data_IF_043710527969
#
_entry.id   IF_043710527969
#
_cell.length_a   1.000
_cell.length_b   1.000
_cell.length_c   1.000
_cell.angle_alpha   90.00
_cell.angle_beta   90.00
_cell.angle_gamma   90.00
#
_symmetry.space_group_name_H-M   'P 1'
#
loop_
_entity.id
_entity.type
_entity.pdbx_description
1 polymer ?
#
# COMPACT_ATOMS: atom_id res chain seq x y z
N UNK A 1 11.09 -5.50 9.23
CA UNK A 1 10.33 -4.61 8.02
C UNK A 1 9.27 -4.39 7.70
N UNK A 2 8.31 -2.93 8.39
CA UNK A 2 7.28 -2.69 7.90
C UNK A 2 6.60 -2.76 6.43
N UNK A 3 6.04 -3.65 5.87
CA UNK A 3 5.53 -3.71 4.74
C UNK A 3 4.24 -3.14 4.51
N UNK A 4 4.31 -2.52 2.78
CA UNK A 4 2.77 -1.65 2.66
C UNK A 4 2.00 -2.28 2.72
N UNK A 5 1.28 -3.49 2.68
CA UNK A 5 0.10 -4.16 3.03
C UNK A 5 -0.07 -3.85 4.41
N UNK A 6 0.66 -4.65 5.79
CA UNK A 6 0.48 -3.48 6.74
C UNK A 6 0.32 -2.11 7.13
N UNK A 7 1.00 -1.26 6.65
CA UNK A 7 0.99 0.02 6.85
C UNK A 7 -0.47 0.57 6.04
N UNK A 8 -0.96 0.09 4.75
CA UNK A 8 -1.98 0.48 4.55
C UNK A 8 -3.22 0.16 5.13
N UNK A 9 -3.12 -1.35 5.60
CA UNK A 9 -4.51 -1.38 6.29
C UNK A 9 -4.86 -0.87 7.67
N UNK A 10 -3.25 -0.09 8.17
CA UNK A 10 -3.38 0.69 9.34
C UNK A 10 -4.30 1.99 8.97
N UNK A 11 -3.94 2.37 7.39
CA UNK A 11 -5.04 3.81 6.98
C UNK A 11 -6.04 3.43 6.68
N UNK A 12 -6.59 2.37 6.98
CA UNK A 12 -8.21 2.45 6.68
C UNK A 12 -9.26 3.22 7.51
N UNK A 13 -8.72 3.81 8.46
CA UNK A 13 -9.50 4.92 9.22
C UNK A 13 -9.18 6.63 8.72
N UNK A 14 -8.57 6.43 7.60
CA UNK A 14 -8.19 8.16 7.16
C UNK A 14 -9.50 8.39 6.61
N UNK A 15 -10.09 9.79 6.54
CA UNK A 15 -10.83 10.36 5.98
C UNK A 15 -10.52 10.80 4.41
N UNK A 16 -9.34 10.84 4.28
CA UNK A 16 -8.88 11.07 2.56
C UNK A 16 -9.20 10.27 2.19
N UNK A 17 -7.81 10.18 0.42
CA UNK A 17 -8.50 9.66 -0.89
C UNK A 17 -7.19 8.06 -0.64
N UNK A 18 -6.21 8.25 0.38
CA UNK A 18 -5.56 7.29 1.13
C UNK A 18 -6.42 6.28 1.82
N UNK A 19 -7.07 7.19 2.56
CA UNK A 19 -8.11 6.09 3.29
C UNK A 19 -9.14 5.18 2.68
N UNK A 20 -9.44 5.85 1.34
CA UNK A 20 -10.47 5.37 0.30
C UNK A 20 -9.80 4.49 -0.32
N UNK A 21 -8.49 4.47 -0.58
CA UNK A 21 -7.40 3.56 -1.30
C UNK A 21 -7.31 2.11 -0.23
N UNK A 22 -7.00 2.33 1.08
CA UNK A 22 -7.22 1.29 2.13
C UNK A 22 -8.39 0.46 2.06
N UNK A 23 -9.38 1.12 1.99
CA UNK A 23 -10.71 0.38 2.10
C UNK A 23 -10.78 -0.23 0.98
N UNK A 24 -10.55 0.06 -0.02
CA UNK A 24 -10.61 -0.78 -1.72
C UNK A 24 -9.85 -1.71 -1.63
N UNK A 25 -8.69 -1.62 -1.30
CA UNK A 25 -7.76 -2.35 -1.59
C UNK A 25 -7.23 -3.09 -0.40
N UNK A 26 -7.77 -3.05 0.75
CA UNK A 26 -7.59 -3.78 1.86
C UNK A 26 -8.50 -5.31 1.88
N UNK A 27 -9.67 -4.83 1.07
CA UNK A 27 -10.60 -6.02 1.18
C UNK A 27 -10.30 -6.94 -0.02
N UNK A 28 -9.41 -6.15 -1.11
CA UNK A 28 -8.77 -7.23 -2.05
C UNK A 28 -7.88 -8.38 -2.19
N UNK A 29 -6.86 -7.26 -1.02
CA UNK A 29 -4.91 -7.96 -0.83
C UNK A 29 -5.60 -9.54 -0.07
N UNK A 30 -6.97 -9.68 0.52
CA UNK A 30 -7.47 -11.21 1.29
C UNK A 30 -7.34 -12.40 0.30
N UNK A 31 -7.86 -11.86 -0.84
CA UNK A 31 -8.49 -12.79 -1.88
C UNK A 31 -7.10 -12.82 -3.14
N UNK A 32 -6.34 -12.66 -3.44
CA UNK A 32 -5.18 -12.36 -4.54
C UNK A 32 -3.88 -12.52 -3.68
N UNK A 33 -3.92 -14.14 -2.85
CA UNK A 33 -2.84 -14.23 -2.08
C UNK A 33 -1.25 -13.52 -3.33
N UNK A 34 -0.81 -12.58 -2.68
CA UNK A 34 0.56 -12.31 -3.46
C UNK A 34 1.31 -13.12 -4.02
N UNK A 35 1.56 -13.16 -5.38
CA UNK A 35 2.15 -14.59 -5.69
C UNK A 35 3.39 -14.58 -5.61
N UNK A 36 3.80 -16.05 -5.01
CA UNK A 36 5.38 -16.20 -4.46
C UNK A 36 6.68 -16.18 -4.89
N UNK A 37 6.56 -14.97 -5.91
CA UNK A 37 7.62 -14.65 -6.72
C UNK A 37 7.52 -13.06 -6.37
N UNK A 38 8.78 -12.56 -5.48
CA UNK A 38 9.58 -11.21 -5.32
C UNK A 38 10.61 -11.04 -6.11
N UNK A 39 10.65 -9.40 -6.60
CA UNK A 39 11.07 -8.98 -6.27
C UNK A 39 10.75 -7.41 -6.15
N UNK A 40 9.84 -6.68 -6.34
CA UNK A 40 9.48 -5.45 -6.37
C UNK A 40 7.91 -5.40 -5.76
N UNK A 41 7.76 -4.87 -4.51
CA UNK A 41 6.45 -4.99 -3.49
C UNK A 41 6.00 -3.62 -4.14
N UNK A 42 6.54 -2.64 -4.73
CA UNK A 42 6.09 -1.45 -5.68
C UNK A 42 4.90 -2.02 -6.71
N UNK A 43 5.80 -2.81 -7.79
CA UNK A 43 4.99 -3.04 -8.98
C UNK A 43 3.97 -4.02 -8.25
N UNK A 44 4.14 -5.02 -7.51
CA UNK A 44 3.17 -5.60 -7.17
C UNK A 44 1.93 -5.12 -7.22
N UNK A 45 2.25 -3.90 -6.21
CA UNK A 45 1.17 -3.34 -5.17
C UNK A 45 0.21 -2.24 -6.96
N UNK A 46 1.57 -1.65 -7.61
CA UNK A 46 1.12 -0.83 -8.70
C UNK A 46 0.25 -1.58 -9.51
N UNK A 47 0.50 -3.30 -9.84
CA UNK A 47 -0.52 -4.17 -10.60
C UNK A 47 -1.73 -4.30 -10.40
N UNK A 48 -1.76 -4.32 -8.93
CA UNK A 48 -3.08 -3.95 -8.57
C UNK A 48 -3.96 -3.46 -8.51
N UNK A 49 -3.37 -2.09 -7.76
CA UNK A 49 -4.03 -0.78 -8.11
C UNK A 49 -4.57 -0.71 -9.83
N UNK A 50 -3.84 -0.64 -10.49
CA UNK A 50 -3.95 -0.67 -12.30
C UNK A 50 -5.54 -1.39 -13.15
N UNK A 51 -5.57 -2.67 -12.11
CA UNK A 51 -6.24 -4.06 -12.38
C UNK A 51 -7.58 -3.47 -11.77
N UNK A 52 -7.41 -2.74 -10.70
CA UNK A 52 -8.58 -3.38 -9.61
C UNK A 52 -8.83 -1.85 -9.33
N UNK A 53 -8.26 -0.42 -9.22
CA UNK A 53 -8.37 0.55 -8.36
C UNK A 53 -9.26 1.78 -10.17
N UNK A 54 -10.16 2.66 -9.35
CA UNK A 54 -10.15 3.64 -10.70
C UNK A 54 -8.47 3.95 -10.78
N UNK A 55 -8.90 5.07 -12.03
CA UNK A 55 -7.81 5.95 -12.52
C UNK A 55 -6.93 6.39 -11.71
N UNK A 56 -7.94 7.15 -11.20
CA UNK A 56 -7.44 8.22 -9.96
C UNK A 56 -7.10 8.13 -9.07
N UNK A 57 -6.69 6.62 -8.50
CA UNK A 57 -6.20 5.95 -7.47
C UNK A 57 -4.87 5.17 -7.80
N UNK A 58 -4.57 5.85 -8.75
CA UNK A 58 -2.92 6.06 -9.61
C UNK A 58 -2.37 7.27 -8.46
N UNK A 59 -2.80 7.93 -9.16
CA UNK A 59 -2.02 9.11 -8.22
C UNK A 59 -1.92 8.89 -6.69
N UNK A 60 -2.81 8.92 -6.17
CA UNK A 60 -2.88 8.58 -4.77
C UNK A 60 -2.03 7.35 -4.41
N UNK A 61 -1.96 6.34 -4.67
CA UNK A 61 -1.03 5.46 -4.54
C UNK A 61 0.49 4.91 -4.36
N UNK A 62 1.06 6.33 -5.97
CA UNK A 62 2.02 6.88 -5.40
C UNK A 62 2.58 7.72 -4.39
N UNK A 63 1.06 8.92 -3.98
CA UNK A 63 1.32 9.12 -2.67
C UNK A 63 1.56 8.53 -1.21
N UNK A 64 0.62 7.65 -1.28
CA UNK A 64 0.51 6.75 -0.26
C UNK A 64 2.12 5.81 -0.10
N UNK A 65 2.50 5.41 -1.36
CA UNK A 65 3.86 4.42 -1.25
C UNK A 65 4.92 5.54 -0.77
N UNK A 66 5.25 7.15 -1.36
CA UNK A 66 6.37 7.99 -0.67
C UNK A 66 5.72 7.94 0.83
N UNK A 67 4.52 7.90 1.40
CA UNK A 67 4.40 8.17 3.01
C UNK A 67 4.82 6.84 3.78
N UNK A 68 4.69 5.77 3.19
CA UNK A 68 5.18 4.21 3.68
C UNK A 68 6.72 4.44 3.61
N UNK A 69 7.27 5.30 2.56
CA UNK A 69 9.05 4.75 3.02
C UNK A 69 9.26 5.61 3.73
N UNK A 70 8.68 6.83 4.12
CA UNK A 70 9.12 7.41 4.98
C UNK A 70 9.12 6.89 6.47
N UNK A 71 7.92 6.33 6.68
CA UNK A 71 7.58 5.68 7.90
C UNK A 71 8.26 4.56 7.92
N UNK A 72 8.42 3.60 6.98
CA UNK A 72 9.36 2.28 6.66
C UNK A 72 10.94 2.74 7.36
N UNK A 73 11.18 4.07 6.65
CA UNK A 73 13.05 4.56 7.28
C UNK A 73 12.53 4.87 8.65
N UNK A 74 11.33 5.85 9.45
CA UNK A 74 11.75 5.71 10.97
C UNK A 74 11.80 4.92 11.68
N UNK A 75 10.91 3.56 11.32
CA UNK A 75 10.66 2.42 11.86
C UNK A 75 11.77 2.06 12.50
N UNK A 76 12.55 2.28 10.91
CA UNK A 76 14.27 1.52 11.39
C UNK A 76 15.24 2.12 11.88
N UNK A 77 15.03 3.62 12.21
CA UNK A 77 15.77 4.59 12.78
C UNK A 77 15.28 4.33 14.51
N UNK A 78 14.36 4.25 14.42
CA UNK A 78 13.76 3.82 15.86
C UNK A 78 14.28 2.27 16.32
N UNK A 79 14.67 1.53 16.00
CA UNK A 79 15.34 0.34 15.98
C UNK A 79 16.62 0.36 15.66
N UNK A 80 17.68 1.62 15.42
CA UNK A 80 18.95 1.32 15.45
C UNK A 80 19.73 1.92 16.52
#
# INVERSE_FOLDING_TARGET
MLKFEEWLNAQQSRQDLIGDLARTLGKQSGAESVSRRKPDEHKNWADIVIKTARPDHVAVFNEAWQEFLLAREATKESLA
#
